data_IF_454308910398
#
_entry.id   IF_454308910398
#
_cell.length_a   1.000
_cell.length_b   1.000
_cell.length_c   1.000
_cell.angle_alpha   90.00
_cell.angle_beta   90.00
_cell.angle_gamma   90.00
#
_symmetry.space_group_name_H-M   'P 1'
#
loop_
_entity.id
_entity.type
_entity.pdbx_description
1 polymer ?
#
# COMPACT_ATOMS: atom_id res chain seq x y z
N UNK A 1 12.80 12.44 -4.40
CA UNK A 1 12.78 13.47 -5.31
C UNK A 1 14.10 13.35 -5.68
N UNK A 2 15.71 12.73 -5.06
CA UNK A 2 17.29 13.23 -5.08
C UNK A 2 17.52 12.43 -5.90
N UNK A 3 16.93 11.04 -5.36
CA UNK A 3 17.19 9.74 -6.95
C UNK A 3 16.52 10.02 -8.04
N UNK A 4 15.66 10.82 -7.64
CA UNK A 4 15.25 10.54 -9.43
C UNK A 4 15.68 12.14 -10.27
N UNK A 5 16.11 12.99 -9.34
CA UNK A 5 16.77 14.46 -10.00
C UNK A 5 17.88 13.64 -10.58
N UNK A 6 18.73 12.74 -9.96
CA UNK A 6 20.40 12.35 -10.19
C UNK A 6 19.99 11.16 -11.27
N UNK A 7 18.80 10.40 -11.61
CA UNK A 7 18.28 9.93 -12.99
C UNK A 7 18.12 10.83 -14.03
N UNK A 8 17.82 11.52 -13.88
CA UNK A 8 17.81 12.87 -14.47
C UNK A 8 18.69 13.35 -15.33
N UNK A 9 19.73 13.36 -14.17
CA UNK A 9 21.35 14.16 -14.57
C UNK A 9 22.13 12.95 -15.50
N UNK A 10 21.75 12.25 -14.95
CA UNK A 10 22.55 10.51 -15.45
C UNK A 10 21.86 10.24 -16.96
N UNK A 11 20.57 10.87 -17.52
CA UNK A 11 19.79 10.60 -18.79
C UNK A 11 20.49 11.96 -19.63
N UNK A 12 20.65 13.06 -18.81
CA UNK A 12 21.31 14.24 -19.72
C UNK A 12 22.71 14.57 -19.85
N UNK A 13 23.58 13.34 -18.91
CA UNK A 13 25.13 12.91 -18.86
C UNK A 13 25.48 12.13 -19.84
N UNK A 14 24.25 11.18 -20.66
CA UNK A 14 24.72 9.88 -21.25
C UNK A 14 25.19 8.51 -20.77
N UNK A 15 24.48 8.98 -19.07
CA UNK A 15 24.64 7.63 -18.77
C UNK A 15 24.13 6.49 -18.66
N UNK A 16 22.76 7.44 -18.79
CA UNK A 16 21.55 6.44 -18.85
C UNK A 16 21.22 6.64 -20.47
N UNK A 17 20.78 5.55 -20.94
CA UNK A 17 20.93 5.29 -22.50
C UNK A 17 19.09 4.71 -22.75
N UNK A 18 18.54 5.74 -22.77
CA UNK A 18 16.96 5.18 -23.12
C UNK A 18 16.99 4.34 -24.74
N UNK A 19 16.70 2.86 -24.21
CA UNK A 19 16.17 2.11 -25.05
C UNK A 19 15.14 1.13 -24.97
N UNK A 20 13.46 1.87 -25.80
CA UNK A 20 12.29 1.39 -25.38
C UNK A 20 12.21 -0.70 -25.67
N UNK A 21 13.48 -0.96 -26.30
CA UNK A 21 12.94 -2.29 -27.30
C UNK A 21 13.88 -3.28 -25.87
N UNK A 22 14.60 -2.40 -24.62
CA UNK A 22 14.78 -3.48 -23.61
C UNK A 22 14.50 -2.57 -22.17
N UNK A 23 12.48 -2.11 -22.20
CA UNK A 23 11.92 -1.38 -21.38
C UNK A 23 12.70 -0.30 -20.11
N UNK A 24 13.78 0.13 -21.26
CA UNK A 24 14.29 1.39 -20.52
C UNK A 24 13.56 2.47 -21.15
N UNK A 25 13.18 3.25 -20.32
CA UNK A 25 12.38 4.66 -20.64
C UNK A 25 12.65 5.86 -20.08
N UNK A 26 12.38 6.86 -20.64
CA UNK A 26 13.25 8.35 -20.37
C UNK A 26 12.57 8.58 -18.58
N UNK A 27 13.55 9.17 -18.24
CA UNK A 27 13.09 9.54 -16.72
C UNK A 27 13.15 10.85 -16.69
N UNK A 28 12.95 11.72 -17.68
CA UNK A 28 12.35 13.05 -18.33
C UNK A 28 10.84 12.93 -17.95
N UNK A 29 9.83 13.67 -17.16
CA UNK A 29 8.71 13.29 -17.48
C UNK A 29 7.91 13.98 -18.78
N UNK A 30 7.48 13.42 -19.47
CA UNK A 30 6.70 14.19 -21.04
C UNK A 30 5.50 14.08 -20.43
N UNK A 31 4.49 15.27 -20.10
CA UNK A 31 2.95 15.74 -20.47
C UNK A 31 2.39 15.97 -21.89
N UNK A 32 3.41 15.30 -22.85
CA UNK A 32 3.01 15.32 -24.18
C UNK A 32 1.42 14.26 -24.11
N UNK A 33 0.46 14.35 -23.98
CA UNK A 33 -0.88 13.31 -24.43
C UNK A 33 -1.28 13.66 -22.92
N UNK A 34 -0.90 13.83 -21.64
CA UNK A 34 -1.26 13.81 -20.38
C UNK A 34 -2.93 14.24 -20.60
N UNK A 35 -3.55 13.40 -19.74
CA UNK A 35 -4.88 13.89 -19.48
C UNK A 35 -5.39 13.99 -18.08
N UNK A 36 -5.49 15.29 -17.87
CA UNK A 36 -5.38 16.04 -16.27
C UNK A 36 -6.91 14.98 -15.53
N UNK A 37 -7.98 15.35 -16.24
CA UNK A 37 -9.37 14.46 -16.61
C UNK A 37 -9.20 12.85 -16.21
N UNK A 38 -8.97 12.49 -14.53
CA UNK A 38 -9.28 11.01 -14.56
C UNK A 38 -10.45 10.30 -15.38
N UNK A 39 -9.89 9.21 -16.00
CA UNK A 39 -10.91 8.17 -16.91
C UNK A 39 -11.85 7.54 -15.84
N UNK A 40 -13.28 7.54 -16.00
CA UNK A 40 -14.13 6.86 -15.22
C UNK A 40 -13.38 5.61 -14.72
N UNK A 41 -13.61 4.94 -13.63
CA UNK A 41 -13.23 3.66 -12.91
C UNK A 41 -14.60 2.54 -14.32
N UNK A 42 -13.85 1.39 -14.02
CA UNK A 42 -14.58 0.29 -14.34
C UNK A 42 -15.63 -0.41 -13.25
N UNK A 43 -16.90 0.59 -13.61
CA UNK A 43 -17.96 0.18 -12.46
C UNK A 43 -18.77 -0.84 -12.52
N UNK A 44 -18.47 -2.28 -11.85
CA UNK A 44 -19.67 -3.51 -11.62
C UNK A 44 -19.17 -4.30 -12.68
N UNK A 45 -17.80 -4.27 -13.46
CA UNK A 45 -17.28 -4.82 -14.61
C UNK A 45 -17.37 -6.23 -14.13
N UNK A 46 -17.99 -6.95 -13.66
CA UNK A 46 -17.97 -8.43 -12.91
C UNK A 46 -17.63 -9.49 -14.38
N UNK A 47 -17.09 -10.28 -14.22
CA UNK A 47 -17.14 -11.55 -15.16
C UNK A 47 -17.48 -12.79 -14.13
N UNK A 48 -18.44 -13.38 -13.72
CA UNK A 48 -18.34 -14.33 -13.15
C UNK A 48 -18.89 -16.04 -14.10
N UNK A 49 -18.32 -15.46 -15.73
CA UNK A 49 -18.66 -16.42 -16.57
C UNK A 49 -17.37 -17.94 -16.50
N UNK A 50 -16.15 -17.13 -15.93
CA UNK A 50 -14.90 -17.72 -15.68
C UNK A 50 -15.08 -18.74 -14.21
N UNK A 51 -15.55 -17.88 -13.36
CA UNK A 51 -16.13 -18.85 -12.12
C UNK A 51 -16.78 -20.01 -12.53
N UNK A 52 -17.22 -19.84 -13.02
CA UNK A 52 -18.28 -21.28 -13.22
C UNK A 52 -17.69 -22.33 -13.93
N UNK A 53 -16.83 -22.35 -14.87
CA UNK A 53 -15.80 -22.84 -15.27
C UNK A 53 -14.59 -23.72 -14.69
N UNK A 54 -13.95 -22.59 -13.66
CA UNK A 54 -12.95 -22.77 -12.87
C UNK A 54 -13.18 -22.50 -11.67
N UNK A 55 -14.13 -23.09 -10.90
CA UNK A 55 -14.64 -23.20 -9.90
C UNK A 55 -12.95 -23.46 -8.23
N UNK A 56 -12.67 -24.49 -8.77
CA UNK A 56 -11.19 -24.35 -8.08
C UNK A 56 -10.04 -23.63 -8.07
N UNK A 57 -9.61 -23.31 -9.11
CA UNK A 57 -8.82 -22.47 -9.33
C UNK A 57 -8.96 -21.13 -8.58
N UNK A 58 -10.64 -20.62 -8.71
CA UNK A 58 -10.85 -19.72 -8.12
C UNK A 58 -11.05 -19.57 -6.24
N UNK A 59 -11.39 -20.61 -6.08
CA UNK A 59 -11.60 -21.02 -4.28
C UNK A 59 -9.77 -20.94 -4.32
N UNK A 60 -8.99 -21.37 -4.85
CA UNK A 60 -7.46 -21.12 -4.21
C UNK A 60 -7.04 -19.86 -4.75
N UNK A 61 -7.36 -18.89 -5.47
CA UNK A 61 -7.03 -17.62 -5.92
C UNK A 61 -7.67 -16.50 -4.71
N UNK A 62 -8.86 -16.75 -4.67
CA UNK A 62 -9.92 -16.46 -3.48
C UNK A 62 -9.34 -16.69 -1.81
N UNK A 63 -8.44 -17.93 -1.70
CA UNK A 63 -8.18 -18.65 -0.38
C UNK A 63 -6.70 -17.60 -0.13
N UNK A 64 -5.88 -17.66 -1.42
CA UNK A 64 -4.57 -17.71 -1.38
C UNK A 64 -4.58 -15.35 -0.93
N UNK A 65 -5.57 -14.86 -1.44
CA UNK A 65 -5.30 -13.68 -1.20
C UNK A 65 -6.25 -13.03 0.04
N UNK A 66 -7.53 -13.63 0.18
CA UNK A 66 -7.83 -14.06 1.75
C UNK A 66 -6.68 -13.75 2.74
N UNK A 67 -5.79 -14.85 2.70
CA UNK A 67 -4.75 -14.96 3.76
C UNK A 67 -3.87 -13.87 3.82
N UNK A 68 -3.12 -13.48 2.41
CA UNK A 68 -2.46 -12.50 2.24
C UNK A 68 -3.00 -11.14 2.88
N UNK A 69 -4.20 -10.84 2.80
CA UNK A 69 -5.03 -9.14 2.88
C UNK A 69 -5.11 -9.57 4.28
N UNK A 70 -5.52 -10.72 4.95
CA UNK A 70 -5.90 -10.80 6.69
C UNK A 70 -4.47 -10.32 7.12
N UNK A 71 -3.26 -11.09 7.17
CA UNK A 71 -2.15 -11.10 7.59
C UNK A 71 -1.51 -9.48 7.28
N UNK A 72 -1.44 -8.76 6.05
CA UNK A 72 -1.28 -7.48 5.93
C UNK A 72 -2.16 -6.27 6.76
N UNK A 73 -3.17 -6.58 6.50
CA UNK A 73 -4.33 -5.96 7.62
C UNK A 73 -3.86 -5.69 9.07
N UNK A 74 -3.89 -6.83 9.52
CA UNK A 74 -3.46 -7.17 10.74
C UNK A 74 -2.08 -6.94 11.21
N UNK A 75 -1.18 -7.15 10.40
CA UNK A 75 0.49 -6.81 10.80
C UNK A 75 0.49 -5.24 10.78
N UNK A 76 -0.28 -4.37 10.14
CA UNK A 76 -0.13 -2.97 9.39
C UNK A 76 -0.93 -2.23 10.52
N UNK A 77 -2.41 -2.67 11.40
CA UNK A 77 -3.01 -2.46 12.40
C UNK A 77 -2.48 -2.84 13.52
N UNK A 78 -1.42 -3.38 14.05
CA UNK A 78 -0.77 -3.84 15.14
C UNK A 78 0.41 -2.58 15.40
N UNK A 79 1.35 -2.61 13.66
CA UNK A 79 2.14 -1.97 13.84
C UNK A 79 1.64 -0.36 13.76
N UNK A 80 0.77 0.21 13.32
CA UNK A 80 0.18 1.66 13.43
C UNK A 80 -0.02 2.13 15.04
N UNK A 81 -0.75 1.00 15.53
CA UNK A 81 -1.03 1.25 16.99
C UNK A 81 -0.56 0.88 17.65
N UNK A 82 0.85 0.03 17.57
CA UNK A 82 1.72 0.48 18.32
C UNK A 82 2.69 1.47 18.59
N UNK A 83 2.74 2.19 17.16
CA UNK A 83 3.53 3.56 17.04
C UNK A 83 2.19 4.64 17.64
N UNK A 84 1.26 4.61 17.30
CA UNK A 84 -0.43 5.61 18.09
C UNK A 84 -0.14 5.36 19.67
N UNK A 85 0.71 4.33 20.28
CA UNK A 85 0.06 4.13 21.86
C UNK A 85 -1.41 4.06 21.95
N UNK A 86 -1.77 3.42 20.84
CA UNK A 86 -3.50 2.50 20.34
C UNK A 86 -3.83 1.40 21.15
N UNK A 87 -2.36 0.58 21.77
CA UNK A 87 -2.91 -0.66 22.50
C UNK A 87 -3.16 -0.72 23.87
N UNK A 88 -3.83 -1.44 24.71
CA UNK A 88 -3.72 -1.78 25.70
C UNK A 88 -2.95 -2.22 26.29
N UNK A 89 -2.87 -2.38 27.50
CA UNK A 89 -1.64 -2.74 28.76
C UNK A 89 -1.37 -4.32 28.37
N UNK A 90 -2.85 -5.03 27.69
CA UNK A 90 -1.62 -6.30 27.12
C UNK A 90 -1.43 -6.55 26.20
N UNK A 91 -1.23 -5.27 25.36
CA UNK A 91 -0.91 -5.36 23.82
C UNK A 91 -1.71 -5.96 22.41
N UNK A 92 -3.00 -5.55 23.11
CA UNK A 92 -4.14 -5.95 22.05
C UNK A 92 -4.70 -4.72 21.62
N UNK A 93 -5.35 -4.95 20.44
CA UNK A 93 -5.44 -3.65 19.48
C UNK A 93 -7.43 -3.32 20.16
N UNK A 94 -7.77 -2.44 20.86
CA UNK A 94 -9.15 -2.25 21.15
C UNK A 94 -9.69 -2.09 20.08
N UNK A 95 -11.13 -2.80 20.10
CA UNK A 95 -12.04 -2.45 18.31
C UNK A 95 -11.54 -3.16 17.55
N UNK A 96 -10.31 -3.94 17.44
CA UNK A 96 -9.46 -5.00 16.28
C UNK A 96 -10.92 -5.19 15.19
N UNK A 97 -12.07 -5.89 15.85
CA UNK A 97 -13.31 -6.38 14.95
C UNK A 97 -13.68 -4.75 13.87
N UNK A 98 -13.60 -4.01 14.68
CA UNK A 98 -14.47 -2.77 14.01
C UNK A 98 -13.63 -2.39 12.91
N UNK A 99 -12.04 -2.22 13.54
CA UNK A 99 -11.13 -2.25 12.24
C UNK A 99 -10.90 -2.87 10.93
N UNK A 100 -11.08 -4.81 11.18
CA UNK A 100 -11.28 -5.49 10.05
C UNK A 100 -12.31 -5.05 9.57
N UNK A 101 -13.32 -4.94 9.81
CA UNK A 101 -14.65 -4.84 9.26
C UNK A 101 -15.18 -3.16 8.51
N UNK A 102 -13.96 -2.34 8.88
CA UNK A 102 -13.46 -1.19 7.98
C UNK A 102 -12.92 -1.41 6.62
N UNK A 103 -12.17 -2.16 6.92
CA UNK A 103 -10.62 -2.72 5.95
C UNK A 103 -11.63 -3.32 4.39
N UNK A 104 -12.63 -4.74 5.44
CA UNK A 104 -13.37 -5.80 4.14
C UNK A 104 -14.11 -4.36 3.81
N UNK A 105 -14.95 -3.43 3.94
CA UNK A 105 -15.91 -2.71 3.53
C UNK A 105 -15.03 -1.86 2.40
N UNK A 106 -13.68 -1.42 2.62
CA UNK A 106 -13.35 -0.90 1.83
C UNK A 106 -12.77 -1.66 0.50
N UNK A 107 -12.35 -2.50 0.70
CA UNK A 107 -12.73 -4.19 -0.17
C UNK A 107 -13.11 -4.00 -1.26
N UNK A 108 -14.67 -4.52 -0.42
CA UNK A 108 -15.53 -4.35 -1.25
C UNK A 108 -16.18 -3.24 -2.02
N UNK A 109 -16.18 -1.65 -1.41
CA UNK A 109 -15.96 -1.12 -2.48
C UNK A 109 -15.26 -0.63 -3.46
N UNK A 110 -13.75 -1.13 -3.02
CA UNK A 110 -12.62 -1.12 -4.37
C UNK A 110 -13.49 -2.25 -5.22
N UNK A 111 -13.24 -3.15 -4.88
CA UNK A 111 -14.03 -4.09 -6.05
C UNK A 111 -14.88 -3.58 -6.42
N UNK A 112 -15.73 -2.78 -6.45
CA UNK A 112 -16.80 -2.65 -6.85
C UNK A 112 -16.82 -1.47 -8.00
N UNK A 113 -15.53 -0.26 -7.65
CA UNK A 113 -14.71 0.31 -8.76
C UNK A 113 -13.81 -0.20 -9.56
N UNK A 114 -13.34 -1.44 -9.58
CA UNK A 114 -12.32 -2.37 -10.29
C UNK A 114 -11.51 -1.91 -10.23
N UNK A 115 -10.89 -1.50 -8.85
CA UNK A 115 -9.43 -1.59 -8.19
C UNK A 115 -9.24 -2.87 -7.32
N UNK A 116 -8.00 -2.89 -7.28
CA UNK A 116 -7.39 -3.73 -6.52
C UNK A 116 -7.78 -3.64 -4.93
N UNK A 117 -7.35 -4.96 -4.05
CA UNK A 117 -7.79 -4.84 -2.30
C UNK A 117 -7.58 -3.55 -2.08
N UNK A 118 -8.36 -3.11 -1.34
CA UNK A 118 -7.64 -1.97 -0.23
C UNK A 118 -7.75 -1.56 1.19
N UNK A 119 -6.29 -1.74 1.86
CA UNK A 119 -5.51 -2.20 2.86
C UNK A 119 -5.65 -1.16 3.62
N UNK A 120 -5.25 -1.08 4.88
CA UNK A 120 -4.32 -0.29 5.90
C UNK A 120 -3.41 -0.13 5.60
N UNK A 121 -2.55 0.73 5.11
CA UNK A 121 -0.81 1.30 4.93
C UNK A 121 -0.12 1.76 6.08
N UNK A 122 0.87 0.92 6.25
CA UNK A 122 2.03 1.15 6.99
C UNK A 122 2.31 2.51 7.16
N UNK A 123 2.22 3.21 6.41
CA UNK A 123 2.91 4.65 5.60
C UNK A 123 1.90 6.04 6.77
N UNK A 124 0.69 5.07 7.15
CA UNK A 124 -0.39 5.81 8.36
C UNK A 124 0.48 6.08 9.28
N UNK A 125 1.76 5.05 9.83
CA UNK A 125 2.70 5.41 11.03
C UNK A 125 3.20 7.11 11.34
N UNK A 126 3.17 7.54 9.84
CA UNK A 126 3.92 8.18 9.55
C UNK A 126 2.91 10.02 10.07
N UNK A 127 1.69 9.69 10.01
CA UNK A 127 0.54 10.50 10.39
C UNK A 127 0.60 10.65 11.57
N UNK A 128 -0.06 9.18 11.76
CA UNK A 128 0.11 9.28 13.68
C UNK A 128 1.44 9.46 14.89
N UNK A 129 2.33 9.28 14.14
CA UNK A 129 3.46 9.86 14.83
C UNK A 129 3.52 11.64 14.91
N UNK A 130 2.82 11.74 13.93
CA UNK A 130 2.63 13.49 13.55
C UNK A 130 1.19 14.27 14.16
N UNK A 131 0.99 13.16 14.83
CA UNK A 131 -0.28 13.44 15.91
C UNK A 131 -1.79 12.85 15.48
N UNK A 132 -1.59 12.70 14.24
CA UNK A 132 -2.90 12.32 13.88
C UNK A 132 -3.41 11.11 14.98
N UNK A 133 -4.64 11.24 15.34
CA UNK A 133 -5.47 10.30 16.58
C UNK A 133 -6.96 10.12 16.17
N UNK A 134 -7.39 10.68 15.06
CA UNK A 134 -9.16 10.87 14.77
C UNK A 134 -9.19 10.11 13.59
N UNK A 135 -10.53 10.10 13.48
CA UNK A 135 -10.94 9.68 12.03
C UNK A 135 -10.97 10.56 10.86
N UNK A 136 -10.76 11.83 11.51
CA UNK A 136 -10.71 13.34 10.84
C UNK A 136 -9.04 13.24 9.91
N UNK A 137 -8.15 12.52 10.59
CA UNK A 137 -7.07 12.36 9.62
C UNK A 137 -7.26 11.52 8.45
N UNK A 138 -7.95 10.01 8.79
CA UNK A 138 -8.29 9.56 7.40
C UNK A 138 -8.74 10.48 6.51
N UNK A 139 -10.14 10.76 6.76
CA UNK A 139 -11.19 11.87 6.47
C UNK A 139 -10.33 12.37 5.01
N UNK A 140 -9.51 13.34 5.98
CA UNK A 140 -8.50 14.68 5.10
C UNK A 140 -7.28 14.06 3.84
N UNK A 141 -6.61 12.69 4.37
CA UNK A 141 -5.88 11.75 3.77
C UNK A 141 -6.67 11.11 2.42
N UNK A 142 -7.96 10.90 2.45
CA UNK A 142 -8.88 10.15 1.26
C UNK A 142 -9.40 11.77 1.02
N UNK A 143 -9.61 12.75 0.90
CA UNK A 143 -9.85 13.90 -0.02
C UNK A 143 -8.78 14.44 -0.79
N UNK A 144 -7.38 14.21 0.25
CA UNK A 144 -6.35 14.43 -0.69
C UNK A 144 -6.07 13.80 -1.88
N UNK A 145 -6.24 11.85 -1.58
CA UNK A 145 -6.19 11.24 -2.87
C UNK A 145 -6.89 11.32 -3.81
N UNK A 146 -8.37 11.85 -3.24
CA UNK A 146 -9.19 12.45 -4.42
C UNK A 146 -8.80 13.11 -5.15
N UNK A 147 -8.06 14.69 -4.79
CA UNK A 147 -7.58 15.79 -5.54
C UNK A 147 -6.25 15.13 -6.48
N UNK A 148 -5.63 14.31 -5.67
CA UNK A 148 -4.28 13.58 -6.36
C UNK A 148 -4.74 13.25 -8.07
N UNK A 149 -6.15 12.77 -8.20
CA UNK A 149 -6.34 11.96 -9.33
C UNK A 149 -6.75 13.22 -10.20
N UNK A 150 -6.99 14.31 -10.18
CA UNK A 150 -6.24 15.56 -11.24
C UNK A 150 -5.02 15.41 -11.28
N UNK A 151 -4.20 15.25 -10.77
CA UNK A 151 -2.77 15.08 -10.40
C UNK A 151 -2.20 13.92 -11.15
N UNK A 152 -2.54 13.45 -11.38
CA UNK A 152 -2.24 11.77 -11.36
C UNK A 152 -0.95 11.59 -12.96
N UNK A 153 -1.37 12.52 -13.84
CA UNK A 153 -0.24 12.60 -15.05
C UNK A 153 1.35 12.79 -14.04
N UNK A 154 1.34 13.82 -12.97
CA UNK A 154 2.72 14.39 -12.28
C UNK A 154 3.06 12.98 -11.05
N UNK A 155 2.31 12.48 -10.87
CA UNK A 155 2.72 11.22 -10.07
C UNK A 155 3.19 10.09 -10.86
N UNK A 156 2.75 9.81 -12.14
CA UNK A 156 2.81 8.49 -12.83
C UNK A 156 4.16 9.02 -13.36
N UNK A 157 4.68 10.18 -13.17
CA UNK A 157 5.60 10.28 -14.59
C UNK A 157 7.03 10.20 -13.21
N UNK A 158 6.77 9.76 -12.17
CA UNK A 158 7.77 9.50 -10.77
C UNK A 158 8.21 8.24 -10.92
N UNK A 159 9.41 8.21 -11.67
CA UNK A 159 10.08 6.20 -11.95
C UNK A 159 9.62 5.61 -10.56
N UNK A 160 10.01 4.03 -10.63
CA UNK A 160 9.65 3.14 -10.16
C UNK A 160 11.01 2.86 -8.67
N UNK A 161 12.51 3.47 -9.88
CA UNK A 161 13.89 3.74 -8.32
C UNK A 161 13.72 4.34 -7.95
N UNK A 162 12.73 5.70 -7.90
CA UNK A 162 12.59 6.79 -7.20
C UNK A 162 12.14 6.76 -5.75
N UNK A 163 10.93 5.86 -6.25
CA UNK A 163 10.46 5.48 -4.92
C UNK A 163 11.15 4.27 -3.85
N UNK A 164 11.88 3.69 -4.22
CA UNK A 164 12.87 2.44 -3.51
C UNK A 164 13.35 3.14 -2.56
N UNK A 165 13.88 4.36 -2.32
CA UNK A 165 14.35 4.37 -1.03
C UNK A 165 13.71 5.06 -0.43
N UNK A 166 12.79 5.63 -0.38
CA UNK A 166 11.11 5.70 0.40
C UNK A 166 11.06 4.01 0.88
N UNK A 167 10.60 3.34 0.40
CA UNK A 167 10.04 1.85 0.99
C UNK A 167 11.55 1.07 1.24
N UNK A 168 12.57 1.09 0.84
CA UNK A 168 13.84 0.38 1.74
C UNK A 168 13.41 1.15 3.78
N UNK A 169 13.16 2.42 3.64
CA UNK A 169 13.15 3.29 4.89
C UNK A 169 12.02 3.21 5.92
N UNK A 170 10.68 2.85 5.18
CA UNK A 170 9.61 2.63 5.46
C UNK A 170 10.02 0.58 6.07
N UNK A 171 10.67 0.06 5.15
CA UNK A 171 11.24 -0.82 6.00
C UNK A 171 12.07 -1.62 7.14
N UNK A 172 12.80 -0.20 6.96
CA UNK A 172 13.73 -0.29 7.98
C UNK A 172 13.10 0.05 9.37
N UNK A 173 12.09 1.18 9.38
CA UNK A 173 11.05 1.55 10.42
C UNK A 173 10.38 0.20 10.77
N UNK A 174 9.84 -0.46 10.67
CA UNK A 174 8.91 -1.66 10.26
C UNK A 174 9.97 -2.81 11.06
N UNK A 175 11.34 -3.11 10.69
CA UNK A 175 12.27 -3.70 11.85
C UNK A 175 12.74 -3.32 13.02
N UNK A 176 12.40 -2.45 13.26
CA UNK A 176 12.51 -1.72 14.90
C UNK A 176 11.65 -2.59 15.71
N UNK A 177 10.10 -2.75 15.39
CA UNK A 177 9.32 -3.56 15.91
C UNK A 177 9.81 -5.07 15.99
N UNK A 178 10.65 -5.37 15.08
CA UNK A 178 11.23 -6.73 15.52
C UNK A 178 11.98 -7.12 16.84
N UNK A 179 12.49 -5.85 17.11
CA UNK A 179 13.47 -5.96 18.52
C UNK A 179 12.31 -6.15 19.75
N UNK A 180 11.07 -5.37 19.44
CA UNK A 180 10.08 -5.88 20.59
C UNK A 180 9.87 -7.39 20.77
N UNK A 181 10.08 -8.27 19.83
CA UNK A 181 9.62 -9.56 19.77
C UNK A 181 10.66 -10.27 20.75
N UNK A 182 9.78 -10.84 22.00
CA UNK A 182 10.28 -11.94 23.27
C UNK A 182 10.80 -13.25 22.01
N UNK A 183 12.02 -13.14 21.64
CA UNK A 183 12.35 -14.71 20.54
C UNK A 183 12.50 -16.20 21.83
N UNK A 184 12.80 -15.56 22.95
CA UNK A 184 12.60 -16.59 24.23
C UNK A 184 11.36 -17.42 24.44
N UNK A 185 10.11 -16.66 24.31
CA UNK A 185 8.87 -17.26 24.21
C UNK A 185 8.49 -18.58 22.78
N UNK A 186 7.14 -18.97 23.52
CA UNK A 186 6.78 -19.97 22.81
C UNK A 186 6.88 -19.83 20.95
N UNK A 187 7.47 -20.87 20.06
CA UNK A 187 7.76 -20.83 19.06
C UNK A 187 6.40 -20.27 18.15
N UNK A 188 5.19 -20.44 18.69
CA UNK A 188 4.04 -20.11 18.04
C UNK A 188 3.78 -18.49 18.32
N UNK A 189 4.53 -18.07 19.00
CA UNK A 189 4.26 -16.03 19.36
C UNK A 189 5.28 -15.51 18.60
N UNK A 190 6.49 -16.11 18.49
CA UNK A 190 7.55 -15.87 17.55
C UNK A 190 7.30 -16.29 16.16
N UNK A 191 6.61 -17.06 15.83
CA UNK A 191 6.41 -17.31 14.37
C UNK A 191 5.29 -16.68 13.74
N UNK A 192 3.90 -16.43 14.95
CA UNK A 192 2.86 -15.27 14.65
C UNK A 192 3.62 -13.99 14.29
N UNK A 193 4.26 -13.49 15.21
CA UNK A 193 5.53 -12.14 15.13
C UNK A 193 6.23 -12.09 13.94
N UNK A 194 6.50 -13.12 13.27
CA UNK A 194 7.36 -12.78 11.83
C UNK A 194 6.34 -13.02 10.54
N UNK A 195 5.09 -13.48 10.40
CA UNK A 195 4.41 -13.35 9.38
C UNK A 195 3.54 -11.88 9.74
N UNK A 196 2.86 -11.26 11.07
CA UNK A 196 2.84 -9.78 11.41
C UNK A 196 3.76 -8.74 10.80
#
# INVERSE_FOLDING_TARGET
>A
LLTWIMGIIAQLTGWYHVDPAKEVYSLIPSFSGASFIPKAPTMFAFDFAWVGKNIVEFAVIVFSFLFVDLFDTVGTLIGVASKGGLLDENGNLPRAKGALLSDAFGTILGACFGTSTVTSYVESTAGVAAGGRTGLTAVVTGVLFLISLFFSPIFLAIPGFATTPALVYVGLLMLTSVKNMDFDSDIADTAGGFMA
#
